data_IF_346050063323
#
_entry.id   IF_346050063323
#
_cell.length_a   1.000
_cell.length_b   1.000
_cell.length_c   1.000
_cell.angle_alpha   90.00
_cell.angle_beta   90.00
_cell.angle_gamma   90.00
#
_symmetry.space_group_name_H-M   'P 1'
#
loop_
_entity.id
_entity.type
_entity.pdbx_description
1 polymer ?
#
# COMPACT_ATOMS: atom_id res chain seq x y z
N UNK A 1 66.33 -56.50 -35.04
CA UNK A 1 67.55 -55.77 -34.90
C UNK A 1 67.69 -54.55 -35.58
N UNK A 2 67.00 -53.57 -34.82
CA UNK A 2 67.52 -52.13 -34.30
C UNK A 2 66.47 -51.35 -33.67
N UNK A 3 67.21 -50.84 -32.13
CA UNK A 3 67.00 -49.35 -32.25
C UNK A 3 65.43 -49.56 -31.31
N UNK A 4 65.13 -49.11 -30.20
CA UNK A 4 64.28 -48.33 -29.58
C UNK A 4 64.63 -46.94 -30.02
N UNK A 5 63.21 -46.23 -29.99
CA UNK A 5 63.12 -44.61 -29.40
C UNK A 5 61.36 -44.58 -28.83
N UNK A 6 62.04 -44.44 -27.37
CA UNK A 6 60.85 -44.17 -26.43
C UNK A 6 60.83 -42.35 -26.27
N UNK A 7 60.50 -41.96 -26.79
CA UNK A 7 60.14 -40.37 -26.40
C UNK A 7 58.90 -40.24 -25.40
N UNK A 8 58.86 -39.69 -24.22
CA UNK A 8 58.38 -38.75 -23.18
C UNK A 8 58.13 -37.55 -23.72
N UNK A 9 56.55 -37.48 -23.78
CA UNK A 9 56.33 -35.85 -23.37
C UNK A 9 54.46 -36.31 -22.56
N UNK A 10 54.71 -36.02 -21.32
CA UNK A 10 53.36 -35.20 -20.95
C UNK A 10 53.33 -33.95 -20.35
N UNK A 11 52.32 -33.53 -20.18
CA UNK A 11 50.54 -33.70 -20.28
C UNK A 11 50.24 -31.98 -20.81
N UNK A 12 48.78 -31.73 -20.92
CA UNK A 12 48.54 -30.71 -20.48
C UNK A 12 47.96 -29.86 -22.49
N UNK A 13 46.53 -30.09 -22.47
CA UNK A 13 45.73 -29.14 -22.79
C UNK A 13 44.06 -29.75 -22.71
N UNK A 14 43.66 -29.87 -21.53
CA UNK A 14 42.31 -30.06 -20.71
C UNK A 14 41.78 -28.64 -21.11
N UNK A 15 41.45 -28.33 -22.52
CA UNK A 15 40.63 -27.14 -22.83
C UNK A 15 39.38 -27.10 -21.60
N UNK A 16 39.69 -26.28 -20.64
CA UNK A 16 38.45 -25.62 -19.88
C UNK A 16 37.06 -25.16 -20.83
N UNK A 17 36.11 -25.70 -20.67
CA UNK A 17 34.95 -25.07 -21.10
C UNK A 17 34.51 -24.87 -19.89
N UNK A 18 34.94 -23.83 -19.20
CA UNK A 18 34.22 -22.98 -18.54
C UNK A 18 34.15 -21.78 -18.50
N UNK A 19 32.77 -21.36 -18.20
CA UNK A 19 32.66 -19.56 -17.72
C UNK A 19 32.44 -18.86 -18.52
N UNK A 20 31.33 -18.98 -20.14
CA UNK A 20 30.83 -17.92 -20.49
C UNK A 20 28.94 -18.04 -19.89
N UNK A 21 28.76 -18.62 -19.41
CA UNK A 21 27.58 -19.03 -18.46
C UNK A 21 27.97 -17.34 -17.42
N UNK A 22 27.74 -16.49 -18.72
CA UNK A 22 27.42 -15.37 -18.57
C UNK A 22 25.66 -15.38 -17.90
N UNK A 23 25.49 -14.82 -16.25
CA UNK A 23 24.27 -14.84 -15.93
C UNK A 23 23.09 -13.59 -16.71
N UNK A 24 22.79 -14.52 -17.65
CA UNK A 24 21.78 -13.59 -18.58
C UNK A 24 20.70 -13.26 -17.70
N UNK A 25 21.16 -12.22 -16.55
CA UNK A 25 20.01 -11.53 -15.81
C UNK A 25 18.96 -11.52 -16.99
N UNK A 26 17.75 -12.11 -17.02
CA UNK A 26 16.52 -12.00 -17.58
C UNK A 26 16.31 -11.03 -16.87
N UNK A 27 15.98 -9.75 -17.29
CA UNK A 27 15.51 -8.32 -17.54
C UNK A 27 14.05 -8.42 -17.32
N UNK A 28 14.02 -9.51 -16.52
CA UNK A 28 12.25 -10.14 -16.35
C UNK A 28 11.81 -8.73 -15.81
N UNK A 29 11.34 -7.63 -16.17
CA UNK A 29 10.24 -6.47 -15.50
C UNK A 29 9.67 -6.95 -13.96
N UNK A 30 9.71 -6.77 -12.72
CA UNK A 30 9.17 -6.87 -12.08
C UNK A 30 7.63 -7.04 -11.91
N UNK A 31 6.98 -8.46 -11.80
CA UNK A 31 5.56 -8.37 -12.21
C UNK A 31 5.09 -7.61 -11.05
N UNK A 32 4.41 -6.81 -11.44
CA UNK A 32 3.15 -5.58 -10.28
C UNK A 32 1.53 -6.35 -10.53
N UNK A 33 1.72 -7.23 -11.02
CA UNK A 33 0.05 -7.81 -11.22
C UNK A 33 -0.38 -7.60 -9.87
N UNK A 34 0.13 -8.24 -8.67
CA UNK A 34 -0.38 -8.11 -7.08
C UNK A 34 -0.21 -6.68 -6.80
N UNK A 35 0.12 -6.09 -6.64
CA UNK A 35 0.30 -4.53 -6.50
C UNK A 35 -0.56 -4.17 -7.30
N UNK A 36 -0.94 -4.12 -8.52
CA UNK A 36 -1.97 -3.40 -9.18
C UNK A 36 -3.25 -3.71 -8.94
N UNK A 37 -4.03 -5.57 -8.42
CA UNK A 37 -4.73 -5.57 -8.01
C UNK A 37 -5.72 -4.79 -6.54
N UNK A 38 -4.24 -4.54 -5.67
CA UNK A 38 -4.93 -3.92 -4.73
C UNK A 38 -4.67 -2.56 -4.81
N UNK A 39 -4.25 -1.77 -6.16
CA UNK A 39 -4.35 -0.29 -6.46
C UNK A 39 -5.90 -0.45 -6.93
N UNK A 40 -6.39 -1.29 -7.53
CA UNK A 40 -7.28 -1.13 -8.33
C UNK A 40 -8.69 -1.55 -7.25
N UNK A 41 -8.32 -2.60 -6.42
CA UNK A 41 -9.50 -2.25 -5.19
C UNK A 41 -9.44 -1.12 -4.70
N UNK A 42 -8.60 -0.10 -4.09
CA UNK A 42 -9.05 0.99 -3.69
C UNK A 42 -9.86 1.96 -4.66
N UNK A 43 -9.65 1.88 -5.73
CA UNK A 43 -10.12 2.73 -6.76
C UNK A 43 -11.79 1.96 -6.67
N UNK A 44 -12.26 1.17 -6.63
CA UNK A 44 -13.29 0.78 -6.84
C UNK A 44 -14.04 0.73 -5.06
N UNK A 45 -13.39 0.93 -3.88
CA UNK A 45 -14.10 1.05 -2.79
C UNK A 45 -14.18 3.21 -2.56
N UNK A 46 -13.11 3.33 -3.36
CA UNK A 46 -13.30 4.99 -3.31
C UNK A 46 -14.61 5.32 -3.88
N UNK A 47 -15.10 4.36 -4.84
CA UNK A 47 -16.56 5.06 -5.50
C UNK A 47 -17.50 4.59 -5.14
N UNK A 48 -17.66 3.33 -4.10
CA UNK A 48 -18.16 3.07 -3.00
C UNK A 48 -18.76 4.05 -1.71
N UNK A 49 -17.47 4.24 -1.67
CA UNK A 49 -17.28 4.99 -0.21
C UNK A 49 -18.33 7.02 -0.87
N UNK A 50 -17.90 6.75 -2.55
CA UNK A 50 -18.82 8.00 -2.54
C UNK A 50 -20.26 7.81 -2.35
N UNK A 51 -20.67 6.84 -2.96
CA UNK A 51 -21.90 6.60 -3.05
C UNK A 51 -22.39 6.49 -1.52
N UNK A 52 -22.40 5.96 -0.44
CA UNK A 52 -22.21 6.07 1.08
C UNK A 52 -22.24 7.51 1.19
N UNK A 53 -21.10 8.46 1.16
CA UNK A 53 -21.45 9.95 1.32
C UNK A 53 -22.59 10.37 0.79
N UNK A 54 -22.99 9.90 -0.09
CA UNK A 54 -24.05 10.69 -0.87
C UNK A 54 -25.21 10.26 -0.61
N UNK A 55 -25.39 9.31 0.09
CA UNK A 55 -26.45 8.69 0.72
C UNK A 55 -26.29 9.20 1.95
N UNK A 56 -25.58 9.06 3.08
CA UNK A 56 -25.75 10.04 3.74
C UNK A 56 -25.99 11.63 3.83
N UNK A 57 -25.52 11.66 2.57
CA UNK A 57 -26.16 13.58 2.82
C UNK A 57 -27.46 13.88 2.76
N UNK A 58 -27.89 12.56 1.71
CA UNK A 58 -29.65 12.21 1.39
C UNK A 58 -30.25 12.28 3.04
N UNK A 59 -29.95 11.22 4.43
CA UNK A 59 -30.64 10.72 5.04
C UNK A 59 -30.40 11.87 6.33
N UNK A 60 -29.18 12.74 6.04
CA UNK A 60 -29.64 13.68 7.16
C UNK A 60 -30.09 15.33 6.70
N UNK A 61 -30.85 15.40 5.71
CA UNK A 61 -31.38 16.08 5.34
C UNK A 61 -33.15 15.89 5.68
N UNK A 62 -33.03 15.11 6.03
CA UNK A 62 -34.66 14.59 6.47
C UNK A 62 -34.85 14.94 8.15
N UNK A 63 -33.66 15.30 8.26
CA UNK A 63 -33.54 15.92 10.44
C UNK A 63 -33.42 17.77 10.02
N UNK A 64 -33.68 17.55 9.01
CA UNK A 64 -33.52 19.84 8.76
C UNK A 64 -34.61 20.55 9.98
N UNK A 65 -35.65 19.92 9.56
CA UNK A 65 -36.84 20.72 10.48
C UNK A 65 -36.79 19.92 12.06
N UNK A 66 -36.11 18.79 12.20
CA UNK A 66 -36.02 18.38 14.10
C UNK A 66 -34.79 18.59 14.44
N UNK A 67 -34.76 19.92 15.12
CA UNK A 67 -34.31 20.13 16.45
C UNK A 67 -32.73 20.17 16.06
N UNK A 68 -32.31 19.90 14.21
CA UNK A 68 -30.70 20.15 13.93
C UNK A 68 -29.55 19.03 14.99
N UNK A 69 -30.10 18.49 15.87
CA UNK A 69 -29.42 17.89 16.34
C UNK A 69 -28.51 16.46 15.76
N UNK A 70 -29.35 15.61 14.90
CA UNK A 70 -29.41 14.29 14.45
C UNK A 70 -28.96 14.89 13.18
N UNK A 71 -29.16 16.01 12.43
CA UNK A 71 -28.68 16.45 11.38
C UNK A 71 -27.06 16.64 11.49
N UNK A 72 -26.59 17.38 12.81
CA UNK A 72 -25.41 17.50 13.12
C UNK A 72 -24.46 16.67 13.29
N UNK A 73 -24.83 15.36 14.16
CA UNK A 73 -24.41 14.09 14.27
C UNK A 73 -23.79 12.59 13.20
N UNK A 74 -24.90 12.81 12.12
CA UNK A 74 -25.07 12.53 11.19
C UNK A 74 -23.72 13.24 10.07
N UNK A 75 -24.35 14.47 9.62
CA UNK A 75 -22.83 15.57 8.65
C UNK A 75 -21.44 15.13 9.36
N UNK A 76 -21.20 14.74 11.29
CA UNK A 76 -20.18 14.81 11.49
C UNK A 76 -19.60 13.59 11.46
N UNK A 77 -20.70 12.27 11.31
CA UNK A 77 -19.46 10.65 10.73
C UNK A 77 -19.64 10.91 9.33
N UNK A 78 -20.55 11.82 8.73
CA UNK A 78 -20.34 11.88 6.92
C UNK A 78 -19.35 12.42 6.61
N UNK A 79 -18.71 13.34 7.24
CA UNK A 79 -17.09 14.19 7.07
C UNK A 79 -16.27 12.84 7.22
N UNK A 80 -16.19 12.46 8.32
CA UNK A 80 -14.73 11.18 8.49
C UNK A 80 -15.06 10.63 7.68
N UNK A 81 -15.85 9.65 7.27
CA UNK A 81 -16.12 8.55 6.03
C UNK A 81 -15.52 9.35 4.83
N UNK A 82 -16.10 10.82 4.41
CA UNK A 82 -14.90 11.69 3.71
C UNK A 82 -13.43 11.69 3.69
N UNK A 83 -13.44 11.90 4.95
CA UNK A 83 -12.04 12.05 4.90
C UNK A 83 -11.29 10.61 4.84
N UNK A 84 -11.69 9.79 4.94
CA UNK A 84 -11.36 8.28 4.59
C UNK A 84 -11.32 8.01 3.39
N UNK A 85 -12.29 8.37 2.58
CA UNK A 85 -12.37 7.85 1.01
C UNK A 85 -11.50 8.88 0.66
N UNK A 86 -11.25 10.33 0.60
CA UNK A 86 -9.86 11.08 0.17
C UNK A 86 -8.90 10.53 0.30
N UNK A 87 -8.21 9.56 1.55
CA UNK A 87 -7.07 9.34 1.99
C UNK A 87 -7.07 7.56 1.01
N UNK A 88 -8.06 6.78 0.84
CA UNK A 88 -8.00 6.19 -0.60
C UNK A 88 -7.92 6.71 -1.60
N UNK A 89 -8.76 7.96 -2.44
CA UNK A 89 -8.47 8.36 -3.16
C UNK A 89 -6.93 8.87 -3.53
N UNK A 90 -5.89 9.28 -2.52
CA UNK A 90 -4.74 9.49 -3.03
C UNK A 90 -4.25 8.44 -3.22
N UNK A 91 -4.12 7.95 -2.22
CA UNK A 91 -3.28 6.40 -2.21
C UNK A 91 -3.48 5.82 -3.43
N UNK A 92 -4.82 6.04 -4.22
CA UNK A 92 -5.14 5.29 -5.22
C UNK A 92 -4.09 6.01 -6.65
N UNK A 93 -4.43 7.47 -6.21
CA UNK A 93 -3.19 8.41 -7.80
C UNK A 93 -2.23 8.37 -7.57
N UNK A 94 -1.45 8.02 -6.51
CA UNK A 94 0.08 8.17 -6.15
C UNK A 94 0.41 6.94 -6.59
N UNK A 95 -0.22 5.69 -6.12
CA UNK A 95 0.00 3.70 -6.47
C UNK A 95 0.05 4.09 -8.19
N UNK A 96 -0.91 4.50 -8.79
CA UNK A 96 -1.59 4.09 -10.21
C UNK A 96 -0.58 4.40 -11.24
N UNK A 97 0.10 5.17 -10.95
CA UNK A 97 1.71 5.13 -11.93
C UNK A 97 3.24 4.69 -11.52
N UNK A 98 2.42 3.66 -10.53
CA UNK A 98 4.43 2.94 -10.04
C UNK A 98 4.98 2.38 -11.34
N UNK A 99 4.19 1.74 -12.62
CA UNK A 99 4.75 1.02 -13.92
C UNK A 99 5.42 2.55 -14.37
N UNK A 100 5.40 3.61 -14.63
CA UNK A 100 5.80 4.87 -15.09
C UNK A 100 7.05 5.43 -14.14
N UNK A 101 7.62 4.90 -13.14
CA UNK A 101 7.98 5.18 -12.32
C UNK A 101 9.42 4.95 -12.88
N UNK A 102 10.83 5.45 -13.06
CA UNK A 102 11.82 5.06 -13.78
C UNK A 102 12.81 3.99 -12.85
N UNK A 103 13.13 3.29 -13.39
CA UNK A 103 14.24 2.06 -12.82
C UNK A 103 15.23 2.38 -11.12
N UNK A 104 15.61 3.33 -11.68
CA UNK A 104 16.62 4.05 -10.85
C UNK A 104 16.13 5.05 -9.39
N UNK A 105 14.60 5.44 -9.86
CA UNK A 105 13.76 6.18 -8.77
C UNK A 105 12.95 5.02 -7.98
N UNK A 106 12.66 3.48 -8.36
CA UNK A 106 12.06 2.80 -7.57
C UNK A 106 11.71 2.57 -6.39
N UNK A 107 13.01 2.33 -5.81
CA UNK A 107 13.26 1.75 -4.40
C UNK A 107 12.97 3.10 -3.42
N UNK A 108 13.44 4.14 -3.89
CA UNK A 108 13.18 5.75 -2.79
C UNK A 108 11.39 5.90 -2.99
N UNK A 109 10.74 5.33 -4.50
CA UNK A 109 9.21 5.45 -4.48
C UNK A 109 8.84 4.95 -3.69
N UNK A 110 9.47 3.40 -3.52
CA UNK A 110 8.40 2.27 -2.86
C UNK A 110 8.77 2.76 -1.05
N UNK A 111 10.27 3.46 -0.72
CA UNK A 111 9.93 3.96 0.48
C UNK A 111 9.53 4.44 0.80
N UNK A 112 8.74 5.42 0.27
CA UNK A 112 7.97 6.78 0.73
C UNK A 112 6.40 6.51 0.36
N UNK A 113 5.93 5.44 -0.77
CA UNK A 113 4.60 4.43 -0.60
C UNK A 113 3.96 3.93 0.73
N UNK A 114 5.35 2.87 0.94
CA UNK A 114 5.08 1.98 1.93
C UNK A 114 5.02 2.63 3.25
N UNK A 115 5.77 3.72 3.61
CA UNK A 115 5.58 4.79 4.73
C UNK A 115 3.92 5.37 4.63
N UNK A 116 3.53 5.92 3.35
CA UNK A 116 2.25 6.77 3.03
C UNK A 116 0.67 5.76 3.47
N UNK A 117 1.39 4.53 2.65
CA UNK A 117 -0.06 3.36 2.90
C UNK A 117 0.12 3.16 4.56
N UNK A 118 1.38 2.54 5.33
CA UNK A 118 0.96 2.70 7.25
C UNK A 118 0.47 3.68 8.03
N UNK A 119 1.07 5.00 6.86
CA UNK A 119 0.30 6.34 7.75
C UNK A 119 -1.36 6.51 7.34
N UNK A 120 -1.68 6.19 5.94
CA UNK A 120 -3.12 5.86 5.54
C UNK A 120 -3.72 4.78 6.40
N UNK A 121 -3.06 3.68 7.02
CA UNK A 121 -3.65 2.75 7.64
C UNK A 121 -4.32 3.44 8.89
N UNK A 122 -3.19 3.88 9.63
CA UNK A 122 -3.23 4.28 10.83
C UNK A 122 -4.12 5.71 11.00
N UNK A 123 -3.97 6.28 9.98
CA UNK A 123 -5.28 7.88 10.30
C UNK A 123 -6.38 7.10 9.61
N UNK A 124 -6.73 6.12 8.71
CA UNK A 124 -8.01 5.28 8.89
C UNK A 124 -8.89 4.51 10.08
N UNK A 125 -7.90 3.94 10.55
CA UNK A 125 -8.18 3.26 12.53
C UNK A 125 -8.77 4.42 13.16
N UNK A 126 -8.26 5.73 13.02
CA UNK A 126 -8.34 6.89 14.34
C UNK A 126 -9.87 7.60 13.59
N UNK A 127 -10.20 7.67 11.83
CA UNK A 127 -11.31 7.92 11.84
C UNK A 127 -12.56 7.02 12.05
N UNK A 128 -12.64 5.77 11.88
CA UNK A 128 -13.38 4.21 12.78
C UNK A 128 -13.62 5.15 14.06
N UNK A 129 -12.87 4.97 14.78
CA UNK A 129 -12.83 5.49 16.54
C UNK A 129 -13.56 7.14 15.98
N UNK A 130 -13.66 7.84 15.48
CA UNK A 130 -14.44 9.09 15.33
C UNK A 130 -15.54 9.17 15.02
N UNK A 131 -15.47 8.42 14.19
CA UNK A 131 -17.21 7.98 13.45
C UNK A 131 -17.85 7.33 14.54
N UNK A 132 -17.30 6.31 15.26
CA UNK A 132 -18.22 5.33 16.50
C UNK A 132 -18.43 6.74 17.45
N UNK A 133 -17.99 7.50 17.81
CA UNK A 133 -18.40 8.47 18.89
C UNK A 133 -19.77 9.49 18.60
N UNK A 134 -19.23 9.94 17.31
CA UNK A 134 -20.66 10.52 16.38
C UNK A 134 -21.95 9.33 16.40
N UNK A 135 -22.10 8.36 16.15
CA UNK A 135 -22.97 6.88 15.59
C UNK A 135 -23.41 6.97 17.07
N UNK A 136 -22.85 6.66 18.37
CA UNK A 136 -23.93 6.87 19.56
C UNK A 136 -25.41 7.58 20.15
N UNK A 137 -24.82 8.64 19.35
CA UNK A 137 -25.50 10.13 19.50
C UNK A 137 -27.04 9.70 18.16
N UNK A 138 -26.62 8.85 17.13
CA UNK A 138 -27.69 8.72 16.05
C UNK A 138 -28.67 7.85 16.06
N UNK A 139 -30.37 8.34 16.07
CA UNK A 139 -31.41 7.40 16.14
C UNK A 139 -32.26 7.20 14.59
N UNK A 140 -31.70 7.84 13.87
CA UNK A 140 -32.22 7.27 12.58
C UNK A 140 -31.72 6.16 12.09
N UNK A 141 -32.04 4.90 12.50
CA UNK A 141 -31.69 3.55 11.31
C UNK A 141 -31.41 3.87 10.20
N UNK A 142 -31.87 4.26 8.95
CA UNK A 142 -31.15 3.95 7.57
C UNK A 142 -30.03 5.10 8.12
N UNK A 143 -29.72 6.40 8.61
CA UNK A 143 -28.06 6.73 8.88
C UNK A 143 -27.29 5.76 9.54
N UNK A 144 -27.70 5.03 10.37
CA UNK A 144 -26.94 4.38 11.00
C UNK A 144 -26.71 2.78 10.10
N UNK A 145 -27.27 2.38 9.33
CA UNK A 145 -26.98 1.59 8.61
C UNK A 145 -26.09 1.82 7.31
N UNK A 146 -26.06 3.20 6.87
CA UNK A 146 -25.15 3.68 5.88
C UNK A 146 -24.24 3.95 6.55
N UNK A 147 -23.86 4.66 7.80
CA UNK A 147 -22.31 4.77 8.63
C UNK A 147 -21.72 3.47 8.96
N UNK A 148 -22.60 2.15 9.27
CA UNK A 148 -21.93 0.70 8.83
C UNK A 148 -21.50 0.12 7.83
N UNK A 149 -22.26 0.87 6.76
CA UNK A 149 -21.87 0.26 5.43
C UNK A 149 -20.27 1.07 5.01
N UNK A 150 -20.33 2.45 5.27
CA UNK A 150 -19.78 3.13 5.70
C UNK A 150 -18.01 2.47 6.21
N UNK A 151 -18.05 2.58 7.46
CA UNK A 151 -17.28 2.11 8.15
C UNK A 151 -16.26 0.33 8.03
N UNK A 152 -17.22 -0.48 7.06
CA UNK A 152 -17.17 -1.57 6.52
C UNK A 152 -16.19 -1.73 5.37
N UNK A 153 -16.24 -0.69 4.71
CA UNK A 153 -15.52 0.23 3.18
C UNK A 153 -14.17 0.56 4.10
N UNK A 154 -14.02 1.22 5.11
CA UNK A 154 -12.88 1.72 5.13
C UNK A 154 -12.25 0.44 5.98
N UNK A 155 -13.07 -0.57 6.96
CA UNK A 155 -11.93 -1.77 7.37
C UNK A 155 -11.29 -1.96 5.99
N UNK A 156 -12.20 -2.32 4.76
CA UNK A 156 -11.23 -2.47 3.24
C UNK A 156 -10.45 -2.22 2.82
N UNK A 157 -10.41 -0.79 2.72
CA UNK A 157 -9.20 0.20 2.64
C UNK A 157 -8.09 0.00 3.72
N UNK A 158 -8.29 -0.46 4.89
CA UNK A 158 -6.89 -1.04 5.89
C UNK A 158 -6.42 -1.93 5.24
N UNK A 159 -7.48 -2.82 5.43
CA UNK A 159 -6.36 -4.76 4.84
C UNK A 159 -6.14 -3.97 3.30
N UNK A 160 -6.88 -3.33 2.38
CA UNK A 160 -5.76 -3.02 1.12
C UNK A 160 -4.65 -2.32 1.45
N UNK A 161 -4.66 -1.60 2.26
CA UNK A 161 -3.18 -0.77 2.75
C UNK A 161 -2.18 -2.01 3.65
N UNK A 162 -2.97 -3.08 4.20
CA UNK A 162 -1.84 -3.64 4.93
C UNK A 162 -1.42 -4.49 3.70
N UNK A 163 -2.12 -4.91 2.66
CA UNK A 163 -1.54 -5.79 1.24
C UNK A 163 -0.45 -5.00 0.52
N UNK A 164 -0.86 -3.95 0.45
CA UNK A 164 0.09 -2.94 -0.60
C UNK A 164 1.33 -2.47 0.49
N UNK A 165 1.20 -2.41 1.44
CA UNK A 165 2.45 -2.36 2.26
C UNK A 165 3.65 -3.49 2.70
N UNK A 166 2.80 -4.76 2.63
CA UNK A 166 3.23 -5.90 2.18
C UNK A 166 3.85 -6.33 1.11
N UNK A 167 3.66 -5.87 0.07
CA UNK A 167 4.08 -5.67 -1.50
C UNK A 167 5.15 -4.56 -1.65
N UNK A 168 5.18 -3.72 -1.34
CA UNK A 168 6.14 -2.74 -1.17
C UNK A 168 7.47 -2.82 -0.24
N UNK A 169 7.16 -2.95 1.12
CA UNK A 169 8.04 -3.16 2.15
C UNK A 169 9.27 -3.86 1.21
N UNK A 170 9.78 -4.80 0.63
CA UNK A 170 10.43 -5.85 -0.17
C UNK A 170 11.56 -4.74 -0.67
N UNK A 171 9.98 -3.98 -1.51
CA UNK A 171 10.95 -3.23 -3.00
C UNK A 171 11.50 -1.66 -2.24
N UNK A 172 11.14 -1.79 -1.21
CA UNK A 172 11.91 -0.37 -0.48
C UNK A 172 13.43 -0.17 -0.24
N UNK A 173 14.31 1.27 0.18
CA UNK A 173 15.63 0.58 0.26
C UNK A 173 15.39 0.51 2.19
N UNK A 174 16.27 -0.29 2.40
CA UNK A 174 16.75 -0.63 3.35
C UNK A 174 16.95 0.16 4.19
N UNK A 175 16.89 0.34 5.48
CA UNK A 175 17.33 1.34 6.90
C UNK A 175 18.47 1.58 6.48
N UNK A 176 19.49 2.42 6.72
CA UNK A 176 21.20 2.79 6.94
C UNK A 176 20.57 1.83 8.16
N UNK A 177 22.37 1.32 8.31
CA UNK A 177 23.09 0.79 9.66
C UNK A 177 23.16 2.04 10.54
N UNK A 178 22.71 2.15 11.62
CA UNK A 178 23.25 3.18 12.43
C UNK A 178 25.04 3.42 12.58
N UNK A 179 24.91 4.96 12.27
CA UNK A 179 26.23 5.18 12.17
C UNK A 179 27.29 4.42 13.58
N UNK A 180 28.47 3.48 12.94
CA UNK A 180 29.43 2.78 13.66
C UNK A 180 29.87 3.19 14.83
N UNK A 181 29.59 4.37 15.38
CA UNK A 181 29.81 4.98 16.83
C UNK A 181 28.39 6.10 17.59
N UNK A 182 27.97 5.13 18.28
CA UNK A 182 26.76 5.33 18.63
C UNK A 182 26.73 6.82 19.44
N UNK A 183 25.81 7.48 19.57
CA UNK A 183 25.46 8.45 20.35
C UNK A 183 26.23 8.17 21.65
N UNK A 184 26.81 8.55 22.32
CA UNK A 184 27.70 8.72 23.47
C UNK A 184 26.00 9.57 24.53
N UNK A 185 25.14 9.14 24.92
CA UNK A 185 24.17 10.00 25.69
C UNK A 185 25.40 10.36 27.10
N UNK A 186 25.78 11.57 26.95
CA UNK A 186 25.99 11.88 28.00
C UNK A 186 24.92 12.49 29.11
N UNK A 187 24.59 11.48 30.16
CA UNK A 187 23.53 11.85 31.30
C UNK A 187 24.81 13.25 32.01
#
# INVERSE_FOLDING_TARGET
MTIQLKRWIYPTSLLLVILLGGCAKTNTLPDFGPLRMEVEALYLNYHELKVVDSDLHAAARRHIEESGQQLSEIQSAARFITQANLIAYYQWELLSITEYVRDSARSDFFTLRAQDVADARQKSEDLILAIKVYDAFIRDPQALALIEKGIARIQQNIAIYDALYELMAPLANRPAPPPAGGVQTSL
#
